data_IF_637248249980
#
_entry.id   IF_637248249980
#
_cell.length_a   1.000
_cell.length_b   1.000
_cell.length_c   1.000
_cell.angle_alpha   90.00
_cell.angle_beta   90.00
_cell.angle_gamma   90.00
#
_symmetry.space_group_name_H-M   'P 1'
#
loop_
_entity.id
_entity.type
_entity.pdbx_description
1 polymer ?
#
# COMPACT_ATOMS: atom_id res chain seq x y z
N UNK A 1 3.23 13.11 -18.22
CA UNK A 1 4.29 12.78 -17.19
C UNK A 1 3.15 12.41 -15.75
N UNK A 2 2.35 11.56 -15.11
CA UNK A 2 1.61 11.03 -13.89
C UNK A 2 2.37 12.38 -13.16
N UNK A 3 1.39 12.83 -12.65
CA UNK A 3 1.34 13.12 -11.02
C UNK A 3 0.82 12.51 -9.97
N UNK A 4 1.86 12.47 -8.65
CA UNK A 4 1.65 11.43 -7.40
C UNK A 4 1.16 12.49 -6.68
N UNK A 5 0.12 12.28 -6.08
CA UNK A 5 -0.39 13.44 -4.44
C UNK A 5 0.25 12.19 -3.57
N UNK A 6 0.66 12.34 -2.34
CA UNK A 6 0.81 11.80 -1.19
C UNK A 6 0.31 12.62 -0.20
N UNK A 7 -0.91 12.17 0.72
CA UNK A 7 -1.72 12.70 1.66
C UNK A 7 -1.33 11.81 3.13
N UNK A 8 -0.81 12.85 4.15
CA UNK A 8 -1.07 12.61 5.25
C UNK A 8 -2.26 11.90 6.61
N UNK A 9 -2.42 11.35 7.31
CA UNK A 9 -3.63 11.54 8.40
C UNK A 9 -4.09 12.87 8.37
N UNK A 10 -5.75 13.05 8.29
CA UNK A 10 -6.48 13.89 8.81
C UNK A 10 -6.59 13.40 10.34
N UNK A 11 -6.04 13.53 11.33
CA UNK A 11 -6.31 13.87 12.77
C UNK A 11 -7.55 14.44 12.70
N UNK A 12 -9.13 14.21 12.94
CA UNK A 12 -10.05 14.48 13.27
C UNK A 12 -9.98 14.60 14.85
N UNK A 13 -9.63 16.10 15.69
CA UNK A 13 -9.90 16.11 17.07
C UNK A 13 -11.32 16.22 17.32
N UNK A 14 -11.83 14.96 17.36
CA UNK A 14 -13.18 14.58 18.14
C UNK A 14 -13.01 14.71 19.86
N UNK A 15 -13.98 16.22 20.43
CA UNK A 15 -14.14 16.35 21.62
C UNK A 15 -14.89 15.35 22.61
N UNK A 16 -14.54 14.16 23.00
CA UNK A 16 -15.51 13.08 23.72
C UNK A 16 -15.59 13.72 24.73
N UNK A 17 -16.27 13.87 25.52
CA UNK A 17 -16.77 13.92 26.95
C UNK A 17 -16.60 12.75 27.34
N UNK A 18 -16.01 12.97 29.05
CA UNK A 18 -15.76 11.71 29.96
C UNK A 18 -16.57 11.47 30.79
N UNK A 19 -17.82 10.93 30.65
CA UNK A 19 -18.55 10.34 31.39
C UNK A 19 -18.13 8.86 31.98
N UNK A 20 -18.17 9.50 33.67
CA UNK A 20 -17.53 7.99 34.21
C UNK A 20 -18.39 7.80 35.06
N UNK A 21 -18.52 6.44 34.38
CA UNK A 21 -19.74 5.51 34.36
C UNK A 21 -19.24 4.27 35.68
N UNK A 22 -19.74 3.83 36.37
CA UNK A 22 -19.49 2.81 37.61
C UNK A 22 -19.43 1.27 36.52
N UNK A 23 -18.10 0.90 37.05
CA UNK A 23 -18.27 -0.70 37.03
C UNK A 23 -18.79 -1.15 37.92
N UNK A 24 -20.18 -1.88 37.28
CA UNK A 24 -21.27 -3.14 37.91
C UNK A 24 -20.17 -4.53 37.07
N UNK A 25 -20.09 -5.05 38.23
CA UNK A 25 -20.01 -7.28 37.96
C UNK A 25 -21.06 -7.24 37.51
N UNK A 26 -21.33 -7.75 35.89
CA UNK A 26 -22.27 -8.58 35.70
C UNK A 26 -21.65 -9.99 35.81
N UNK A 27 -22.50 -10.96 36.04
CA UNK A 27 -22.65 -12.06 36.46
C UNK A 27 -22.91 -12.62 35.28
N UNK A 28 -22.40 -13.75 34.52
CA UNK A 28 -22.88 -14.37 33.41
C UNK A 28 -24.16 -15.00 33.60
N UNK A 29 -25.03 -14.54 32.79
CA UNK A 29 -27.02 -15.39 32.23
C UNK A 29 -26.34 -16.58 31.76
N UNK A 30 -26.53 -17.71 32.18
CA UNK A 30 -26.35 -19.09 31.18
C UNK A 30 -26.99 -19.30 30.35
N UNK A 31 -28.35 -17.98 30.31
CA UNK A 31 -29.47 -17.95 28.85
C UNK A 31 -29.30 -17.32 27.86
N UNK A 32 -27.81 -16.76 28.23
CA UNK A 32 -27.56 -15.35 26.63
C UNK A 32 -27.20 -16.94 25.10
N UNK A 33 -28.25 -17.16 24.35
CA UNK A 33 -28.68 -17.65 23.15
C UNK A 33 -27.25 -16.67 22.19
N UNK A 34 -26.00 -17.80 22.34
CA UNK A 34 -25.30 -17.01 20.78
C UNK A 34 -25.95 -16.65 19.66
N UNK A 35 -26.33 -15.63 19.51
CA UNK A 35 -26.67 -14.88 18.48
C UNK A 35 -25.61 -15.17 17.15
N UNK A 36 -26.21 -16.67 16.37
CA UNK A 36 -25.14 -16.94 15.39
C UNK A 36 -24.91 -15.44 14.63
N UNK A 37 -23.66 -15.28 14.37
CA UNK A 37 -22.98 -14.20 13.52
C UNK A 37 -23.87 -14.00 12.61
N UNK A 38 -24.47 -12.75 12.30
CA UNK A 38 -25.15 -12.36 11.67
C UNK A 38 -24.71 -12.38 9.93
N UNK A 39 -24.83 -12.96 8.75
CA UNK A 39 -24.10 -13.01 7.54
C UNK A 39 -24.12 -11.56 7.26
N UNK A 40 -23.08 -10.61 7.04
CA UNK A 40 -22.85 -9.69 6.72
C UNK A 40 -23.37 -9.95 5.03
N UNK A 41 -24.29 -9.63 4.52
CA UNK A 41 -24.67 -9.32 3.27
C UNK A 41 -24.59 -7.87 2.94
N UNK A 42 -24.02 -7.98 1.58
CA UNK A 42 -23.60 -6.33 0.72
C UNK A 42 -25.08 -6.07 -0.06
N UNK A 43 -25.17 -4.49 0.85
CA UNK A 43 -26.57 -4.30 0.34
C UNK A 43 -26.12 -3.28 -1.15
N UNK A 44 -25.38 -3.10 -1.40
CA UNK A 44 -24.91 -2.65 -2.86
C UNK A 44 -25.02 -3.79 -4.18
N UNK A 45 -25.32 -3.41 -5.19
CA UNK A 45 -25.23 -4.12 -6.66
C UNK A 45 -23.89 -4.61 -6.60
N UNK A 46 -23.04 -5.43 -7.49
CA UNK A 46 -22.13 -6.23 -7.33
C UNK A 46 -21.42 -5.36 -8.27
N UNK A 47 -20.00 -5.44 -8.00
CA UNK A 47 -19.62 -4.40 -9.22
C UNK A 47 -19.52 -2.76 -8.87
N UNK A 48 -19.96 -2.31 -8.01
CA UNK A 48 -20.21 -1.10 -7.69
C UNK A 48 -19.15 -0.85 -6.97
N UNK A 49 -18.74 0.55 -7.33
CA UNK A 49 -17.74 1.10 -6.04
C UNK A 49 -17.96 1.07 -4.62
N UNK A 50 -19.89 1.62 -4.34
CA UNK A 50 -19.94 1.70 -2.97
C UNK A 50 -20.04 -0.36 -2.49
N UNK A 51 -20.79 -1.11 -3.47
CA UNK A 51 -19.96 -2.64 -2.91
C UNK A 51 -18.63 -3.31 -2.81
N UNK A 52 -17.85 -2.52 -3.60
CA UNK A 52 -16.32 -2.83 -3.06
C UNK A 52 -15.99 -2.22 -1.85
N UNK A 53 -16.44 -1.02 -1.94
CA UNK A 53 -16.24 -0.49 -0.33
C UNK A 53 -16.79 -1.08 0.98
N UNK A 54 -18.12 -1.89 1.02
CA UNK A 54 -18.65 -2.46 1.85
C UNK A 54 -17.97 -3.39 2.76
N UNK A 55 -17.48 -4.31 1.40
CA UNK A 55 -15.96 -5.27 1.37
C UNK A 55 -14.68 -5.00 2.10
N UNK A 56 -14.59 -5.04 3.55
CA UNK A 56 -12.97 -5.41 4.00
C UNK A 56 -12.59 -4.18 3.87
N UNK A 57 -13.08 -2.75 3.36
CA UNK A 57 -12.08 -1.62 2.87
C UNK A 57 -11.75 -1.11 4.30
N UNK A 58 -10.82 -0.75 4.54
CA UNK A 58 -10.04 -0.47 3.25
C UNK A 58 -8.57 -1.78 3.21
N UNK A 59 -8.87 -2.48 4.28
CA UNK A 59 -8.30 -3.60 3.95
C UNK A 59 -8.09 -4.50 3.31
N UNK A 60 -8.81 -4.93 2.13
CA UNK A 60 -8.82 -5.54 1.11
C UNK A 60 -7.44 -5.75 0.40
N UNK A 61 -7.41 -6.59 -0.19
CA UNK A 61 -5.74 -6.72 -1.60
C UNK A 61 -6.93 -6.54 -2.90
N UNK A 62 -8.10 -6.49 -2.97
CA UNK A 62 -8.65 -6.66 -4.10
C UNK A 62 -8.53 -4.88 -4.79
N UNK A 63 -8.40 -4.69 -6.17
CA UNK A 63 -8.97 -3.57 -6.66
C UNK A 63 -9.82 -3.51 -7.20
N UNK A 64 -10.83 -2.41 -7.47
CA UNK A 64 -11.86 -1.67 -7.90
C UNK A 64 -11.31 -1.00 -9.14
N UNK A 65 -12.07 -1.28 -10.58
CA UNK A 65 -11.80 -0.45 -11.19
C UNK A 65 -13.52 0.01 -12.01
N UNK A 66 -13.37 1.26 -12.45
CA UNK A 66 -14.36 2.08 -13.48
C UNK A 66 -13.98 1.56 -15.09
N UNK A 67 -14.27 0.62 -15.27
CA UNK A 67 -14.02 0.07 -16.54
C UNK A 67 -13.82 1.67 -18.20
N UNK A 68 -15.12 2.00 -17.80
CA UNK A 68 -15.22 3.16 -18.66
C UNK A 68 -14.35 4.29 -18.56
N UNK A 69 -13.95 4.73 -17.27
CA UNK A 69 -13.05 5.84 -16.83
C UNK A 69 -11.67 5.70 -17.27
N UNK A 70 -11.31 4.34 -17.01
CA UNK A 70 -10.26 3.67 -17.29
C UNK A 70 -9.52 3.57 -18.71
N UNK A 71 -10.75 3.28 -19.60
CA UNK A 71 -10.03 3.40 -21.22
C UNK A 71 -9.76 4.78 -21.49
N UNK A 72 -10.51 6.02 -20.85
CA UNK A 72 -9.93 7.12 -20.98
C UNK A 72 -8.95 8.17 -20.43
N UNK A 73 -8.23 7.04 -19.91
CA UNK A 73 -6.91 7.43 -18.84
C UNK A 73 -5.61 7.13 -19.79
N UNK A 74 -5.04 7.97 -19.85
CA UNK A 74 -3.57 8.30 -20.03
C UNK A 74 -2.44 8.96 -19.22
N UNK A 75 -1.12 8.86 -19.84
CA UNK A 75 -0.16 9.07 -19.01
C UNK A 75 -0.30 11.34 -18.90
N UNK A 76 -0.75 11.74 -19.72
CA UNK A 76 -1.04 13.37 -19.45
C UNK A 76 -2.16 13.40 -19.22
N UNK A 77 -3.04 13.01 -18.78
CA UNK A 77 -4.63 13.55 -18.46
C UNK A 77 -4.71 12.52 -17.03
N UNK A 78 -4.29 11.82 -16.50
CA UNK A 78 -4.66 11.03 -15.31
C UNK A 78 -3.46 11.10 -14.18
N UNK A 79 -3.77 10.97 -12.90
CA UNK A 79 -2.74 11.15 -11.88
C UNK A 79 -3.13 10.29 -10.83
N UNK A 80 -2.00 9.91 -10.42
CA UNK A 80 -2.00 8.55 -9.04
C UNK A 80 -2.01 9.78 -7.37
N UNK A 81 -3.23 9.10 -6.93
CA UNK A 81 -3.47 9.82 -5.41
C UNK A 81 -3.27 8.82 -4.24
N UNK A 82 -2.18 8.83 -3.06
CA UNK A 82 -2.00 7.93 -2.39
C UNK A 82 -2.81 8.19 -0.88
N UNK A 83 -3.65 7.70 -0.67
CA UNK A 83 -3.85 7.99 0.76
C UNK A 83 -3.21 7.16 1.92
N UNK A 84 -1.90 7.83 2.48
CA UNK A 84 -1.25 6.94 3.32
C UNK A 84 -1.73 6.14 4.13
N UNK A 85 -2.61 6.92 4.89
CA UNK A 85 -3.26 6.67 6.30
C UNK A 85 -4.24 5.24 5.70
N UNK A 86 -4.91 4.99 5.04
CA UNK A 86 -5.94 4.16 4.07
C UNK A 86 -4.84 2.80 3.54
N UNK A 87 -3.64 3.18 3.28
CA UNK A 87 -2.87 2.38 2.33
C UNK A 87 -3.55 2.13 0.79
N UNK A 88 -3.99 3.04 0.98
CA UNK A 88 -4.96 2.80 -1.08
C UNK A 88 -4.22 4.07 -1.71
N UNK A 89 -4.18 3.25 -3.01
CA UNK A 89 -3.86 4.76 -4.21
C UNK A 89 -5.18 4.50 -5.01
N UNK A 90 -5.33 5.54 -5.72
CA UNK A 90 -6.14 5.87 -6.73
C UNK A 90 -5.53 6.34 -7.95
N UNK A 91 -6.06 5.36 -9.11
CA UNK A 91 -5.67 6.45 -10.58
C UNK A 91 -6.99 7.34 -10.72
N UNK A 92 -6.53 8.50 -11.35
CA UNK A 92 -7.80 9.27 -10.97
C UNK A 92 -7.72 9.95 -12.60
N UNK A 93 -8.81 9.83 -13.08
CA UNK A 93 -9.14 10.66 -14.31
C UNK A 93 -9.80 12.07 -13.92
N UNK A 94 -9.10 13.03 -13.63
CA UNK A 94 -10.10 14.74 -12.94
C UNK A 94 -10.46 14.31 -11.57
N UNK A 95 -11.58 14.27 -11.31
CA UNK A 95 -12.11 13.90 -10.33
C UNK A 95 -12.47 12.55 -9.96
N UNK A 96 -12.88 11.45 -11.51
CA UNK A 96 -13.20 10.52 -11.21
C UNK A 96 -12.00 9.41 -10.65
N UNK A 97 -12.38 8.49 -9.91
CA UNK A 97 -11.53 7.24 -9.59
C UNK A 97 -12.08 6.26 -10.92
N UNK A 98 -11.17 6.00 -11.32
CA UNK A 98 -10.17 5.01 -12.37
C UNK A 98 -10.08 3.26 -11.85
N UNK A 99 -9.47 3.63 -10.68
CA UNK A 99 -8.95 2.82 -9.95
C UNK A 99 -8.52 2.52 -8.47
N UNK A 100 -9.35 1.85 -7.66
CA UNK A 100 -8.33 1.86 -6.40
C UNK A 100 -8.05 0.67 -6.01
N UNK A 101 -6.79 0.54 -5.46
CA UNK A 101 -6.47 -0.63 -5.01
C UNK A 101 -5.18 -0.20 -3.78
N UNK A 102 -4.82 -1.64 -3.57
CA UNK A 102 -3.80 -1.59 -2.32
C UNK A 102 -2.39 -1.27 -2.20
N UNK A 103 -2.04 -0.35 -1.58
CA UNK A 103 -0.39 -0.05 -1.56
C UNK A 103 0.09 -0.56 -0.15
N UNK A 104 0.89 -0.69 0.23
CA UNK A 104 2.25 -0.56 1.32
C UNK A 104 3.41 0.67 1.24
N UNK A 105 2.98 1.31 2.04
CA UNK A 105 3.89 2.38 2.14
C UNK A 105 5.25 1.96 2.93
N UNK A 106 6.19 3.28 3.43
CA UNK A 106 7.23 2.87 4.44
C UNK A 106 6.53 2.24 6.29
N UNK A 107 7.82 1.70 6.44
CA UNK A 107 7.18 1.87 7.81
C UNK A 107 7.86 3.21 8.56
N UNK A 108 7.76 3.09 10.01
CA UNK A 108 7.73 4.34 10.50
C UNK A 108 9.23 4.41 10.82
N UNK A 109 10.12 3.79 10.71
CA UNK A 109 11.50 4.36 10.71
C UNK A 109 12.24 4.98 9.22
N UNK A 110 10.79 4.31 8.43
CA UNK A 110 11.29 4.51 6.70
C UNK A 110 10.56 5.58 6.16
N UNK A 111 9.87 6.28 7.20
CA UNK A 111 8.10 6.67 6.96
C UNK A 111 8.70 7.25 4.98
N UNK A 112 7.65 7.03 4.14
CA UNK A 112 6.92 7.72 2.87
C UNK A 112 7.32 9.30 2.98
N UNK A 113 7.68 10.45 2.91
CA UNK A 113 7.32 11.58 2.94
C UNK A 113 6.00 12.32 2.09
N UNK A 114 4.95 12.65 2.67
CA UNK A 114 3.73 13.45 2.02
C UNK A 114 4.29 14.44 0.98
N UNK A 115 3.43 14.36 -0.13
CA UNK A 115 3.73 15.38 -1.19
C UNK A 115 3.19 15.18 -2.28
N UNK A 116 3.45 15.94 -3.46
CA UNK A 116 3.41 16.18 -4.69
C UNK A 116 4.70 16.03 -5.56
N UNK A 117 4.82 14.39 -5.91
CA UNK A 117 5.71 14.47 -7.17
C UNK A 117 5.48 14.22 -8.22
N UNK A 118 6.34 13.68 -9.33
CA UNK A 118 6.20 13.59 -10.91
C UNK A 118 7.44 11.97 -11.16
N UNK A 119 6.68 11.29 -11.87
CA UNK A 119 7.70 10.24 -12.15
C UNK A 119 8.66 10.47 -13.09
N UNK A 120 9.71 10.54 -12.45
CA UNK A 120 11.24 10.71 -13.25
C UNK A 120 12.05 9.55 -14.29
N UNK A 121 11.38 8.61 -13.69
CA UNK A 121 12.68 7.32 -14.65
C UNK A 121 11.03 6.08 -14.27
N UNK A 122 11.01 5.44 -15.25
CA UNK A 122 10.29 4.34 -15.41
C UNK A 122 11.18 3.09 -15.78
N UNK A 123 11.04 1.70 -14.98
CA UNK A 123 12.06 0.95 -15.13
C UNK A 123 10.96 -0.32 -14.65
N UNK A 124 10.66 -1.30 -16.07
CA UNK A 124 10.07 -2.11 -16.16
C UNK A 124 10.40 -3.46 -15.58
N UNK A 125 11.65 -3.53 -15.18
CA UNK A 125 12.78 -4.85 -14.52
C UNK A 125 13.94 -3.72 -13.14
N UNK A 126 13.76 -3.80 -12.45
CA UNK A 126 14.40 -3.06 -11.50
C UNK A 126 15.37 -3.67 -10.23
N UNK A 127 16.37 -3.56 -9.89
CA UNK A 127 16.70 -4.32 -8.54
C UNK A 127 16.94 -2.81 -7.66
N UNK A 128 16.62 -3.24 -6.26
CA UNK A 128 17.51 -2.10 -5.35
C UNK A 128 18.58 -1.94 -5.40
N UNK A 129 19.36 -1.12 -5.13
CA UNK A 129 21.03 -0.83 -5.17
C UNK A 129 21.64 -1.00 -3.53
N UNK A 130 20.63 -1.15 -2.39
CA UNK A 130 20.33 -0.31 -0.93
C UNK A 130 20.20 -2.07 -0.28
N UNK A 131 18.97 -2.71 -0.78
CA UNK A 131 18.16 -3.00 0.34
C UNK A 131 18.17 -4.33 -0.42
N UNK A 132 18.53 -5.76 0.13
CA UNK A 132 18.46 -6.64 -0.37
C UNK A 132 18.56 -7.89 0.66
N UNK A 133 19.50 -9.18 -0.24
CA UNK A 133 19.39 -10.39 1.06
C UNK A 133 21.22 -9.94 0.67
N UNK A 134 21.94 -10.99 1.59
CA UNK A 134 23.05 -10.94 1.43
C UNK A 134 23.26 -12.76 1.35
N UNK A 135 24.11 -13.48 0.47
CA UNK A 135 24.17 -14.78 -0.13
C UNK A 135 25.76 -15.00 0.28
N UNK A 136 25.91 -16.43 0.94
CA UNK A 136 27.47 -16.68 0.89
C UNK A 136 28.03 -17.34 -0.25
N UNK A 137 28.66 -18.26 0.03
CA UNK A 137 29.84 -18.19 -1.05
C UNK A 137 29.33 -19.83 -1.93
N UNK A 138 28.70 -20.82 -0.91
CA UNK A 138 27.48 -21.26 -1.06
C UNK A 138 26.04 -21.17 -2.13
N UNK A 139 25.11 -19.88 -2.15
CA UNK A 139 24.55 -18.91 -2.54
C UNK A 139 23.42 -19.24 -1.20
N UNK A 140 23.39 -19.37 -0.20
CA UNK A 140 22.73 -19.57 1.03
C UNK A 140 22.24 -18.17 1.35
N UNK A 141 21.28 -18.00 1.66
CA UNK A 141 21.08 -16.46 2.22
C UNK A 141 21.19 -16.34 3.86
N UNK A 142 22.36 -15.84 4.38
CA UNK A 142 22.79 -15.58 5.29
C UNK A 142 22.07 -14.12 5.86
N UNK A 143 21.84 -13.22 5.39
CA UNK A 143 21.19 -12.16 5.48
C UNK A 143 19.62 -11.93 4.63
N UNK A 144 18.54 -11.80 5.21
CA UNK A 144 17.39 -11.55 4.32
C UNK A 144 16.76 -10.18 4.27
N UNK A 145 17.13 -9.43 5.08
CA UNK A 145 16.76 -7.42 5.24
C UNK A 145 18.35 -7.41 5.27
N UNK A 146 19.06 -6.99 4.42
CA UNK A 146 20.43 -6.25 3.84
C UNK A 146 20.09 -5.01 3.52
N UNK A 147 21.39 -3.99 4.15
CA UNK A 147 21.34 -2.69 3.39
C UNK A 147 22.90 -2.64 3.61
N UNK A 148 23.28 -3.10 2.39
CA UNK A 148 24.30 -2.94 1.79
C UNK A 148 25.36 -1.78 2.47
N UNK A 149 25.11 -0.44 2.97
CA UNK A 149 25.66 0.14 3.70
C UNK A 149 25.65 0.06 4.72
N UNK A 150 25.75 -1.01 5.56
CA UNK A 150 25.33 -1.40 6.78
C UNK A 150 25.85 -2.85 7.18
N UNK A 151 25.76 -3.73 6.13
CA UNK A 151 26.00 -5.33 6.23
C UNK A 151 26.97 -5.47 5.51
N UNK A 152 28.22 -6.69 5.70
CA UNK A 152 29.14 -7.01 4.70
C UNK A 152 28.72 -7.99 3.94
N UNK A 153 29.04 -7.99 3.04
CA UNK A 153 29.21 -9.35 2.19
C UNK A 153 30.27 -10.41 2.54
N UNK A 154 30.19 -11.76 2.85
CA UNK A 154 31.38 -12.20 3.09
C UNK A 154 32.15 -12.66 1.79
N UNK A 155 33.28 -13.00 2.04
CA UNK A 155 34.59 -13.65 0.82
C UNK A 155 33.69 -14.61 -0.22
N UNK A 156 33.50 -14.47 -1.22
CA UNK A 156 32.68 -15.46 -2.18
C UNK A 156 31.48 -15.28 -2.33
N UNK A 157 30.76 -14.33 -1.26
CA UNK A 157 28.93 -14.19 -1.04
C UNK A 157 28.94 -13.06 -2.15
N UNK A 158 27.34 -12.65 -2.60
CA UNK A 158 26.79 -11.82 -3.15
C UNK A 158 25.94 -11.23 -2.55
N UNK A 159 25.77 -9.62 -2.84
CA UNK A 159 24.39 -8.90 -2.22
C UNK A 159 23.82 -9.23 -3.43
N UNK A 160 22.16 -9.38 -3.13
CA UNK A 160 21.30 -9.63 -4.32
C UNK A 160 19.99 -8.73 -3.82
N UNK A 161 19.67 -7.32 -4.67
CA UNK A 161 18.90 -6.37 -4.41
C UNK A 161 17.68 -6.94 -4.31
N UNK A 162 16.76 -6.41 -3.85
CA UNK A 162 15.08 -6.88 -3.87
C UNK A 162 14.38 -6.36 -5.01
N UNK A 163 13.74 -7.14 -5.65
CA UNK A 163 13.08 -7.14 -6.72
C UNK A 163 11.72 -5.71 -6.60
N UNK A 164 12.11 -5.15 -7.69
CA UNK A 164 11.42 -4.04 -7.58
C UNK A 164 10.57 -3.67 -9.04
N UNK A 165 10.19 -4.73 -9.65
CA UNK A 165 9.27 -4.80 -10.82
C UNK A 165 8.02 -3.49 -11.05
N UNK A 166 8.34 -2.89 -12.22
CA UNK A 166 7.12 -1.39 -12.76
C UNK A 166 7.94 -0.46 -12.08
N UNK A 167 8.85 -0.37 -11.71
CA UNK A 167 9.57 0.97 -11.08
C UNK A 167 9.09 2.25 -11.48
N UNK A 168 8.77 3.30 -10.39
CA UNK A 168 7.93 4.43 -11.24
C UNK A 168 9.27 5.53 -9.82
N UNK A 169 10.50 5.84 -10.24
CA UNK A 169 10.70 6.77 -9.33
C UNK A 169 10.36 8.44 -9.39
N UNK A 170 10.35 8.55 -7.89
CA UNK A 170 9.58 9.71 -7.29
C UNK A 170 10.34 10.52 -6.93
N UNK A 171 11.71 10.14 -6.05
CA UNK A 171 12.93 11.32 -5.67
C UNK A 171 14.54 10.77 -6.09
N UNK A 172 15.01 11.82 -6.32
CA UNK A 172 16.49 11.75 -6.45
C UNK A 172 17.40 10.83 -5.17
N UNK A 173 16.58 10.93 -4.34
CA UNK A 173 17.24 10.22 -2.95
C UNK A 173 16.34 8.66 -3.09
N UNK A 174 15.89 8.07 -4.10
CA UNK A 174 15.59 6.75 -4.34
C UNK A 174 13.96 6.33 -3.86
N UNK A 175 13.30 7.40 -3.33
CA UNK A 175 12.02 7.04 -3.21
C UNK A 175 10.87 6.92 -4.49
N UNK A 176 9.81 5.61 -4.69
CA UNK A 176 9.70 5.74 -5.49
C UNK A 176 8.26 4.10 -5.35
N UNK A 177 7.63 4.13 -6.63
CA UNK A 177 6.80 2.84 -6.31
C UNK A 177 7.10 2.10 -7.56
N UNK A 178 6.56 0.90 -7.02
CA UNK A 178 6.95 -1.10 -7.84
C UNK A 178 6.28 -1.47 -7.22
N UNK A 179 6.03 -2.83 -7.98
CA UNK A 179 5.24 -3.76 -7.32
C UNK A 179 5.89 -4.25 -6.17
N UNK A 180 5.07 -5.03 -5.04
CA UNK A 180 4.90 -5.38 -4.18
C UNK A 180 4.34 -6.23 -3.56
N UNK A 181 4.82 -7.15 -2.39
CA UNK A 181 3.75 -7.84 -0.93
C UNK A 181 3.18 -6.05 -0.28
N UNK A 182 1.96 -6.47 -0.05
CA UNK A 182 0.95 -5.29 0.03
C UNK A 182 -0.21 -5.98 1.62
N UNK A 183 -0.32 -6.99 1.83
CA UNK A 183 -0.60 -7.70 2.76
C UNK A 183 -0.04 -6.89 4.13
N UNK A 184 1.02 -6.54 4.63
CA UNK A 184 1.30 -5.33 5.68
C UNK A 184 1.30 -4.28 5.22
N UNK A 185 0.79 -2.88 6.09
CA UNK A 185 0.93 -2.35 6.06
C UNK A 185 2.14 -1.58 6.68
N UNK A 186 2.37 -0.10 6.11
CA UNK A 186 3.97 0.15 6.91
C UNK A 186 4.85 -0.59 6.69
N UNK A 187 5.69 -1.24 5.54
CA UNK A 187 6.21 -2.31 5.72
C UNK A 187 7.90 -2.31 4.68
N UNK A 188 8.06 -1.43 4.12
CA UNK A 188 8.71 -0.56 3.05
C UNK A 188 10.19 0.29 3.68
N UNK A 189 10.82 0.41 2.90
CA UNK A 189 12.24 1.31 3.82
C UNK A 189 11.71 2.82 2.51
N UNK A 190 11.05 2.91 2.89
CA UNK A 190 10.15 4.27 1.90
C UNK A 190 9.31 4.25 0.81
N UNK A 191 9.69 3.31 0.29
CA UNK A 191 9.01 3.29 -1.57
C UNK A 191 7.56 2.55 -1.02
N UNK A 192 6.71 2.98 -2.41
CA UNK A 192 5.42 2.59 -2.26
C UNK A 192 5.19 1.28 -3.19
N UNK A 193 4.85 -0.02 -2.26
CA UNK A 193 4.74 -1.11 -3.05
C UNK A 193 3.32 -1.44 -3.54
N UNK A 194 3.06 -1.41 -4.59
CA UNK A 194 1.55 -1.66 -5.22
C UNK A 194 1.08 -3.00 -5.76
N UNK A 195 -0.24 -3.36 -5.17
CA UNK A 195 -0.46 -4.53 -5.34
C UNK A 195 -0.03 -4.67 -7.12
N UNK A 196 -0.20 -6.26 -7.40
CA UNK A 196 0.33 -6.69 -8.56
C UNK A 196 -0.79 -6.59 -9.64
N UNK A 197 -1.95 -6.70 -9.40
CA UNK A 197 -3.19 -6.17 -10.17
C UNK A 197 -3.31 -4.93 -10.46
N UNK A 198 -2.46 -4.20 -10.11
CA UNK A 198 -3.06 -2.37 -10.17
C UNK A 198 -1.48 -2.64 -10.85
N UNK A 199 -0.16 -2.77 -10.82
CA UNK A 199 0.76 -1.64 -11.24
C UNK A 199 1.16 -1.54 -12.31
N UNK A 200 0.82 -2.89 -13.43
CA UNK A 200 1.18 -2.76 -14.73
C UNK A 200 0.32 -1.38 -15.50
N UNK A 201 -1.32 -1.41 -14.72
CA UNK A 201 -2.56 -0.30 -15.18
C UNK A 201 -1.43 1.28 -14.96
N UNK A 202 -1.02 0.72 -13.59
CA UNK A 202 -0.68 2.52 -12.82
C UNK A 202 0.50 2.68 -13.96
N UNK A 203 1.53 1.60 -14.17
CA UNK A 203 3.09 2.16 -14.87
C UNK A 203 2.49 2.53 -16.44
N UNK A 204 1.78 1.98 -16.85
CA UNK A 204 1.63 2.23 -18.48
C UNK A 204 0.82 4.12 -18.38
#
# INVERSE_FOLDING_TARGET
>A
MKLIRLFPLLVGAGLGLLTSGCSKNITANPNQTVVKDAIFVNPYPPGTYAHFKAENYPNTTKSWKNHNVLEETNSSNSRVSINLSLQRGFLMLGNQIAMDYRVSSGSSKYATPPGSYRIIEKVQKKRSNLYGRILDSAGETVNSDADIREDSVPDGGTFLGASMPYWMRLTGSGIGMHQGIVNRRFASHGCIRTHYSAVPTVFS
#
